data_IF_509877429168
#
_entry.id   IF_509877429168
#
_cell.length_a   1.000
_cell.length_b   1.000
_cell.length_c   1.000
_cell.angle_alpha   90.00
_cell.angle_beta   90.00
_cell.angle_gamma   90.00
#
_symmetry.space_group_name_H-M   'P 1'
#
loop_
_entity.id
_entity.type
_entity.pdbx_description
1 polymer ?
#
# COMPACT_ATOMS: atom_id res chain seq x y z
N UNK A 1 39.61 -63.01 83.35
CA UNK A 1 38.98 -62.31 84.51
C UNK A 1 39.91 -60.71 84.26
N UNK A 2 40.05 -59.54 84.63
CA UNK A 2 38.82 -58.93 84.26
C UNK A 2 38.52 -57.36 83.66
N UNK A 3 37.55 -56.89 83.18
CA UNK A 3 36.57 -55.48 83.60
C UNK A 3 37.86 -54.30 83.53
N UNK A 4 37.51 -53.24 82.72
CA UNK A 4 36.18 -52.03 82.41
C UNK A 4 36.17 -51.27 81.67
N UNK A 5 35.10 -51.43 80.98
CA UNK A 5 34.53 -49.94 80.23
C UNK A 5 35.03 -48.38 80.57
N UNK A 6 35.31 -48.10 79.30
CA UNK A 6 34.22 -46.47 79.30
C UNK A 6 33.81 -45.84 77.48
N UNK A 7 32.85 -46.10 77.18
CA UNK A 7 31.91 -45.34 76.35
C UNK A 7 32.05 -43.86 76.36
N UNK A 8 32.67 -43.08 75.32
CA UNK A 8 32.98 -41.67 75.38
C UNK A 8 32.28 -41.87 73.35
N UNK A 9 31.05 -41.42 73.00
CA UNK A 9 30.37 -40.86 72.26
C UNK A 9 30.84 -38.95 71.48
N UNK A 10 31.47 -38.95 70.81
CA UNK A 10 31.90 -37.70 69.80
C UNK A 10 30.68 -37.15 69.25
N UNK A 11 29.72 -35.99 69.03
CA UNK A 11 29.27 -35.26 68.68
C UNK A 11 29.49 -34.59 67.58
N UNK A 12 29.37 -34.84 66.45
CA UNK A 12 29.58 -33.73 65.39
C UNK A 12 28.18 -32.39 64.95
N UNK A 13 28.77 -31.51 65.35
CA UNK A 13 28.07 -29.91 64.99
C UNK A 13 27.83 -29.78 63.55
N UNK A 14 26.47 -30.11 63.37
CA UNK A 14 26.40 -29.51 61.95
C UNK A 14 26.60 -27.89 62.19
N UNK A 15 27.55 -27.42 60.98
CA UNK A 15 27.51 -25.61 60.73
C UNK A 15 26.41 -25.31 59.53
N UNK A 16 25.83 -25.37 60.16
CA UNK A 16 24.50 -24.50 59.53
C UNK A 16 25.34 -22.96 58.90
N UNK A 17 25.30 -23.13 57.76
CA UNK A 17 25.74 -22.22 56.60
C UNK A 17 24.70 -21.34 56.16
N UNK A 18 24.56 -20.05 57.23
CA UNK A 18 23.22 -19.23 57.00
C UNK A 18 23.99 -18.34 55.80
N UNK A 19 23.30 -18.60 54.41
CA UNK A 19 23.83 -17.77 53.19
C UNK A 19 22.90 -16.59 53.32
N UNK A 20 23.48 -15.50 53.98
CA UNK A 20 22.81 -14.37 54.26
C UNK A 20 22.55 -13.55 52.60
N UNK A 21 21.68 -13.63 52.18
CA UNK A 21 21.73 -13.22 50.52
C UNK A 21 21.27 -11.68 51.00
N UNK A 22 22.38 -10.65 50.57
CA UNK A 22 22.35 -9.39 50.85
C UNK A 22 21.81 -9.01 49.14
N UNK A 23 20.74 -9.13 49.19
CA UNK A 23 19.62 -8.38 48.44
C UNK A 23 20.06 -6.64 48.57
N UNK A 24 21.38 -6.74 47.52
CA UNK A 24 21.61 -5.08 47.06
C UNK A 24 20.56 -4.54 46.28
N UNK A 25 20.04 -3.19 46.83
CA UNK A 25 18.80 -2.70 45.63
C UNK A 25 19.46 -2.42 44.19
N UNK A 26 19.38 -3.11 43.76
CA UNK A 26 19.50 -2.75 41.67
C UNK A 26 18.54 -1.46 41.46
N UNK A 27 19.15 -0.04 42.35
CA UNK A 27 18.91 1.08 41.86
C UNK A 27 18.63 1.10 40.05
N UNK A 28 18.12 1.31 39.17
CA UNK A 28 18.19 1.83 38.14
C UNK A 28 19.29 3.00 37.72
N UNK A 29 19.78 2.72 36.62
CA UNK A 29 21.36 3.57 36.25
C UNK A 29 20.23 5.06 36.15
N UNK A 30 21.03 5.63 36.55
CA UNK A 30 20.15 7.48 36.74
C UNK A 30 20.97 8.25 35.61
N UNK A 31 20.61 9.26 34.29
CA UNK A 31 21.59 9.96 33.99
C UNK A 31 20.63 11.86 34.14
N UNK A 32 21.34 12.29 33.95
CA UNK A 32 21.27 13.84 34.05
C UNK A 32 21.55 14.60 33.00
N UNK A 33 20.73 15.04 32.41
CA UNK A 33 21.10 16.26 31.35
C UNK A 33 21.55 17.85 31.80
N UNK A 34 22.95 18.33 31.46
CA UNK A 34 23.56 19.01 31.94
C UNK A 34 22.99 20.01 31.84
N UNK A 35 22.78 21.15 33.45
CA UNK A 35 22.83 22.52 32.79
C UNK A 35 23.38 23.34 31.92
N UNK A 36 24.14 23.13 31.01
CA UNK A 36 25.10 23.78 29.99
C UNK A 36 25.72 22.80 29.34
N UNK A 37 26.43 23.29 27.98
CA UNK A 37 27.04 21.93 26.86
C UNK A 37 26.33 21.04 26.94
N UNK A 38 27.58 19.92 26.60
CA UNK A 38 26.91 18.40 25.78
C UNK A 38 27.46 17.37 26.80
N UNK A 39 26.15 16.48 27.04
CA UNK A 39 26.80 15.03 27.28
C UNK A 39 26.40 13.67 26.56
N UNK A 40 27.40 13.03 26.40
CA UNK A 40 27.18 11.51 25.72
C UNK A 40 27.23 10.34 26.92
N UNK A 41 26.00 9.65 26.51
CA UNK A 41 25.81 8.27 26.75
C UNK A 41 25.82 7.32 26.03
N UNK A 42 26.44 6.11 26.35
CA UNK A 42 26.06 4.64 25.60
C UNK A 42 25.38 3.70 26.79
N UNK A 43 24.54 3.44 26.44
CA UNK A 43 23.48 2.80 27.51
C UNK A 43 22.08 1.67 26.62
N UNK A 44 21.53 0.76 27.19
CA UNK A 44 19.85 0.33 26.95
C UNK A 44 18.78 0.57 28.09
N UNK A 45 19.37 0.76 29.18
CA UNK A 45 18.71 1.02 30.53
C UNK A 45 19.04 2.26 31.21
N UNK A 46 17.80 2.59 31.92
CA UNK A 46 18.09 3.39 33.41
C UNK A 46 17.18 4.42 33.18
N UNK A 47 17.42 6.35 33.82
CA UNK A 47 16.20 6.57 33.13
C UNK A 47 16.96 8.10 33.20
N UNK A 48 16.71 8.97 32.41
CA UNK A 48 17.07 11.00 32.25
C UNK A 48 16.43 11.30 32.32
N UNK A 49 16.99 11.90 33.10
CA UNK A 49 16.04 13.68 34.13
C UNK A 49 16.55 14.68 33.88
N UNK A 50 16.10 15.57 34.08
CA UNK A 50 16.36 17.29 33.74
C UNK A 50 17.54 16.99 34.44
N UNK A 51 18.16 18.26 34.63
CA UNK A 51 19.64 19.18 35.38
C UNK A 51 19.33 18.57 36.86
N UNK A 52 17.70 18.89 37.32
CA UNK A 52 17.33 18.95 38.89
C UNK A 52 17.54 17.65 39.46
N UNK A 53 17.46 16.72 38.45
CA UNK A 53 17.30 14.66 38.79
C UNK A 53 15.41 14.54 39.44
N UNK A 54 15.93 13.45 40.15
CA UNK A 54 14.84 12.86 40.59
C UNK A 54 13.83 13.86 41.08
N UNK A 55 14.48 14.16 42.11
CA UNK A 55 13.31 14.86 43.34
C UNK A 55 13.52 17.01 43.55
N UNK A 56 14.34 17.28 42.63
CA UNK A 56 14.60 18.27 42.40
C UNK A 56 14.09 19.48 41.23
N UNK A 57 14.12 20.70 41.13
CA UNK A 57 13.45 21.05 39.56
C UNK A 57 14.32 21.38 39.22
N UNK A 58 14.30 21.48 37.75
CA UNK A 58 15.29 21.92 36.78
C UNK A 58 16.23 23.32 36.91
N UNK A 59 17.06 23.84 36.36
CA UNK A 59 17.57 25.06 37.36
C UNK A 59 17.26 25.87 35.81
N UNK A 60 17.37 27.48 36.17
CA UNK A 60 16.94 28.63 35.45
C UNK A 60 18.25 28.90 34.47
N UNK A 61 17.71 29.26 32.82
CA UNK A 61 18.86 29.57 32.22
C UNK A 61 19.04 28.63 31.87
N UNK A 62 18.92 26.96 31.95
CA UNK A 62 19.30 26.09 31.30
C UNK A 62 19.72 25.98 29.68
N UNK A 63 20.96 25.47 29.11
CA UNK A 63 20.77 24.99 27.91
C UNK A 63 21.98 24.04 27.38
N UNK A 64 21.18 22.68 27.68
CA UNK A 64 22.26 21.44 27.50
C UNK A 64 21.54 20.38 26.17
N UNK A 65 22.05 19.81 26.27
CA UNK A 65 22.37 18.10 25.61
C UNK A 65 22.59 16.82 26.21
N UNK A 66 21.96 16.31 26.25
CA UNK A 66 22.56 14.75 26.28
C UNK A 66 22.32 14.00 24.51
N UNK A 67 23.70 13.22 24.38
CA UNK A 67 23.39 12.28 23.07
C UNK A 67 22.96 10.62 23.90
N UNK A 68 22.16 10.16 23.64
CA UNK A 68 22.30 8.70 24.03
C UNK A 68 22.36 7.55 22.78
N UNK A 69 23.35 6.34 22.83
CA UNK A 69 23.80 5.90 21.59
C UNK A 69 23.05 4.56 22.48
N UNK A 70 23.06 3.41 21.66
CA UNK A 70 22.62 2.39 22.24
C UNK A 70 23.49 1.63 22.25
N UNK A 71 23.84 0.90 23.53
CA UNK A 71 24.82 0.18 24.34
C UNK A 71 25.18 -1.11 23.05
N UNK A 72 24.02 -1.58 22.38
CA UNK A 72 24.43 -2.81 21.30
C UNK A 72 24.12 -2.16 19.53
N UNK A 73 25.00 -1.97 18.65
CA UNK A 73 24.86 -1.84 17.50
C UNK A 73 23.67 -2.45 16.79
N UNK A 74 23.16 -1.44 16.03
CA UNK A 74 21.91 -2.04 15.45
C UNK A 74 20.07 -1.93 16.44
N UNK A 75 20.44 -1.94 17.11
CA UNK A 75 19.37 -1.43 18.23
C UNK A 75 18.77 0.00 18.47
N UNK A 76 17.63 0.55 18.65
CA UNK A 76 17.15 1.69 19.16
C UNK A 76 16.96 2.49 20.39
N UNK A 77 17.57 3.37 20.65
CA UNK A 77 16.97 3.87 22.02
C UNK A 77 15.40 4.28 21.96
N UNK A 78 14.66 3.90 22.85
CA UNK A 78 13.24 4.07 22.91
C UNK A 78 13.40 5.54 24.80
N UNK A 79 13.29 6.38 24.64
CA UNK A 79 12.72 7.01 25.93
C UNK A 79 10.88 6.92 25.73
N UNK A 80 10.66 6.44 26.83
CA UNK A 80 9.79 6.13 28.01
C UNK A 80 9.08 7.62 29.00
N UNK A 81 8.66 8.65 28.65
CA UNK A 81 8.54 9.59 29.29
C UNK A 81 7.28 9.27 30.64
N UNK A 82 8.14 9.16 31.72
CA UNK A 82 6.93 9.24 33.17
C UNK A 82 6.80 10.28 33.90
N UNK A 83 7.63 11.47 33.81
CA UNK A 83 7.20 12.46 34.45
C UNK A 83 7.44 13.77 33.37
N UNK A 84 6.50 14.91 33.17
CA UNK A 84 6.84 15.71 32.26
C UNK A 84 5.91 17.10 32.91
N UNK A 85 6.89 17.96 32.98
CA UNK A 85 6.34 19.37 33.92
C UNK A 85 7.42 20.73 33.48
N UNK A 86 7.13 20.95 32.20
CA UNK A 86 7.86 22.30 32.24
C UNK A 86 6.83 23.25 31.36
N UNK A 87 7.40 24.73 31.72
CA UNK A 87 6.67 25.84 31.60
C UNK A 87 5.99 26.07 30.26
N UNK A 88 4.82 26.32 30.07
CA UNK A 88 4.52 25.96 28.41
C UNK A 88 5.17 27.87 28.07
N UNK A 89 5.31 27.58 26.84
CA UNK A 89 5.71 28.51 26.19
C UNK A 89 7.35 29.46 26.00
N UNK A 90 7.80 29.02 27.23
CA UNK A 90 9.11 29.87 27.67
C UNK A 90 10.32 28.22 27.23
N UNK A 91 10.29 27.31 28.20
CA UNK A 91 10.66 26.13 28.57
C UNK A 91 10.00 25.46 27.46
N UNK A 92 11.73 24.24 26.90
CA UNK A 92 11.06 23.63 25.76
C UNK A 92 12.32 22.60 26.13
N UNK A 93 11.50 21.41 25.78
CA UNK A 93 12.76 20.27 25.50
C UNK A 93 12.66 19.69 23.79
N UNK A 94 13.62 19.56 23.16
CA UNK A 94 14.24 19.23 21.62
C UNK A 94 14.72 17.69 21.77
N UNK A 95 13.65 16.88 21.20
CA UNK A 95 14.38 15.85 20.61
C UNK A 95 14.57 15.83 19.26
N UNK A 96 15.88 15.05 18.96
CA UNK A 96 16.30 15.22 17.53
C UNK A 96 16.87 13.70 17.77
N UNK A 97 16.49 13.25 16.72
CA UNK A 97 16.87 11.43 15.72
C UNK A 97 18.30 11.53 15.01
N UNK A 98 19.08 11.56 15.79
CA UNK A 98 20.34 10.89 15.77
C UNK A 98 21.71 11.41 16.58
N UNK A 99 22.34 11.64 16.04
CA UNK A 99 23.91 12.03 17.57
C UNK A 99 24.19 13.52 17.90
N UNK A 100 23.49 14.50 17.08
CA UNK A 100 23.41 15.98 17.31
C UNK A 100 22.42 16.92 17.36
N UNK A 101 22.34 18.35 17.65
CA UNK A 101 21.31 19.28 17.57
C UNK A 101 21.34 19.67 16.30
N UNK A 102 21.59 18.60 15.31
CA UNK A 102 21.43 19.20 13.29
C UNK A 102 20.97 18.11 12.99
N UNK A 103 20.59 17.07 14.14
CA UNK A 103 19.95 15.89 13.20
C UNK A 103 18.43 16.44 13.28
N UNK A 104 17.28 15.41 12.21
CA UNK A 104 16.08 15.61 12.14
C UNK A 104 15.68 15.79 13.26
N UNK A 105 15.08 16.75 13.76
CA UNK A 105 14.05 16.86 14.72
C UNK A 105 12.73 16.66 14.84
N UNK A 106 12.50 15.66 15.73
CA UNK A 106 11.56 14.92 15.98
C UNK A 106 10.15 15.92 16.70
N UNK A 107 10.70 16.26 17.80
CA UNK A 107 9.90 17.84 18.18
C UNK A 107 10.20 18.58 19.33
N UNK A 108 9.34 19.72 19.41
CA UNK A 108 9.63 20.33 20.66
C UNK A 108 7.89 20.79 21.39
N UNK A 109 8.90 20.67 22.73
CA UNK A 109 7.57 19.95 23.98
C UNK A 109 8.21 20.94 24.81
N UNK A 110 6.82 21.56 25.93
CA UNK A 110 6.88 22.50 26.65
C UNK A 110 5.61 22.07 27.60
N UNK A 111 4.37 21.95 27.23
CA UNK A 111 3.09 21.26 28.45
C UNK A 111 2.78 20.25 27.81
N UNK A 112 2.98 19.35 26.73
CA UNK A 112 3.07 18.14 26.49
C UNK A 112 3.86 17.36 26.23
N UNK A 113 3.67 16.10 27.07
CA UNK A 113 4.96 15.60 27.37
C UNK A 113 4.99 14.59 25.48
N UNK A 114 6.47 14.51 25.36
CA UNK A 114 6.24 13.38 24.07
C UNK A 114 6.01 12.08 23.95
N UNK A 115 5.60 11.38 25.12
CA UNK A 115 5.57 10.11 25.78
C UNK A 115 6.01 9.04 24.84
N UNK A 116 6.52 8.19 24.03
CA UNK A 116 7.18 7.43 24.29
C UNK A 116 7.81 7.83 22.56
N UNK A 117 9.31 7.69 22.98
CA UNK A 117 9.96 8.59 21.31
C UNK A 117 11.13 7.35 21.25
N UNK A 118 11.34 7.28 20.32
CA UNK A 118 11.54 5.80 18.85
C UNK A 118 12.97 6.77 18.33
N UNK A 119 14.28 6.00 18.39
CA UNK A 119 15.40 6.58 17.54
C UNK A 119 14.92 5.67 15.90
N UNK A 120 14.54 6.45 14.84
CA UNK A 120 14.60 5.88 13.75
C UNK A 120 16.08 5.89 12.39
N UNK A 121 16.76 6.85 13.19
CA UNK A 121 18.32 6.84 12.43
C UNK A 121 19.25 5.36 12.34
N UNK A 122 20.39 5.36 11.42
CA UNK A 122 21.16 3.54 11.13
C UNK A 122 21.82 3.57 12.61
N UNK A 123 21.78 4.76 13.37
CA UNK A 123 23.11 4.57 14.74
C UNK A 123 21.99 4.20 15.74
N UNK A 124 20.89 4.16 15.38
CA UNK A 124 19.85 4.18 17.08
C UNK A 124 19.83 5.52 17.76
N UNK A 125 20.66 6.66 17.92
CA UNK A 125 20.51 7.34 18.86
C UNK A 125 19.36 8.68 19.18
N UNK A 126 19.56 8.84 19.83
CA UNK A 126 18.62 10.19 20.07
C UNK A 126 19.37 11.42 20.93
N UNK A 127 19.19 12.48 20.52
CA UNK A 127 19.60 14.16 21.36
C UNK A 127 18.48 14.63 21.94
N UNK A 128 18.72 14.70 23.19
CA UNK A 128 17.84 15.17 23.56
C UNK A 128 18.29 16.99 24.40
N UNK A 129 17.79 17.86 24.00
CA UNK A 129 18.37 19.32 24.16
C UNK A 129 17.74 19.39 24.92
N UNK A 130 17.64 20.69 26.41
CA UNK A 130 16.44 21.33 27.34
C UNK A 130 16.76 22.66 27.36
N UNK A 131 15.91 23.69 27.41
CA UNK A 131 16.41 25.11 27.18
C UNK A 131 15.49 25.78 28.46
N UNK A 132 16.03 26.31 29.35
CA UNK A 132 14.86 27.29 29.60
C UNK A 132 15.39 28.84 30.31
N UNK A 133 14.01 29.66 30.63
CA UNK A 133 14.49 30.64 30.84
C UNK A 133 14.61 31.12 32.68
N UNK A 134 14.46 32.71 32.59
CA UNK A 134 14.71 32.84 34.56
C UNK A 134 14.18 32.12 35.16
N UNK A 135 12.77 32.04 34.74
CA UNK A 135 11.82 31.74 36.08
C UNK A 135 10.95 30.93 35.86
N UNK A 136 9.84 30.42 36.45
CA UNK A 136 8.99 29.45 36.28
C UNK A 136 9.69 27.61 36.37
N UNK A 137 10.28 27.58 36.99
CA UNK A 137 11.15 26.53 37.00
C UNK A 137 10.03 24.79 38.00
N UNK A 138 9.84 24.27 37.38
CA UNK A 138 8.68 23.31 37.84
C UNK A 138 9.77 21.82 37.97
N UNK A 139 9.01 20.57 38.30
CA UNK A 139 9.49 19.70 38.62
C UNK A 139 9.98 18.45 37.20
N UNK A 140 9.95 19.24 36.13
CA UNK A 140 11.17 18.69 34.71
C UNK A 140 10.28 17.82 34.30
N UNK A 141 11.65 17.04 34.08
CA UNK A 141 11.09 15.49 33.52
C UNK A 141 11.87 14.35 33.58
N UNK A 142 11.38 13.24 33.12
CA UNK A 142 12.15 11.66 33.59
C UNK A 142 11.87 10.75 32.48
N UNK A 143 12.22 10.23 31.93
CA UNK A 143 12.57 9.38 30.85
C UNK A 143 12.83 7.89 30.97
N UNK A 144 12.37 7.13 30.74
CA UNK A 144 12.70 5.37 31.30
C UNK A 144 13.84 5.09 29.54
N UNK A 145 14.73 4.88 29.75
CA UNK A 145 15.72 4.89 28.34
C UNK A 145 15.41 3.14 28.35
N UNK A 146 15.34 2.28 27.57
CA UNK A 146 15.28 1.35 26.69
C UNK A 146 16.12 1.40 24.92
N UNK A 147 16.77 -0.13 24.78
CA UNK A 147 16.52 -0.21 23.53
C UNK A 147 16.16 -1.26 23.30
N UNK A 148 15.31 -1.15 21.78
CA UNK A 148 14.85 -1.94 21.21
C UNK A 148 15.48 -2.32 20.17
N UNK A 149 14.94 -3.41 19.54
CA UNK A 149 15.35 -4.19 17.53
C UNK A 149 14.68 -3.49 17.03
N UNK A 150 13.39 -3.38 16.68
CA UNK A 150 12.50 -2.94 16.44
C UNK A 150 11.33 -1.86 16.34
N UNK A 151 11.22 -1.10 16.34
CA UNK A 151 10.05 0.12 16.12
C UNK A 151 8.68 -0.81 16.05
N UNK A 152 7.90 -0.20 16.66
CA UNK A 152 6.27 -0.12 16.01
C UNK A 152 6.10 0.88 14.47
N UNK A 153 5.75 0.22 13.68
CA UNK A 153 5.75 0.60 12.42
C UNK A 153 4.19 0.67 11.55
N UNK A 154 3.83 0.81 10.90
CA UNK A 154 2.95 0.91 10.13
C UNK A 154 2.09 -0.54 9.09
N UNK A 155 1.71 -1.12 8.94
CA UNK A 155 1.42 -2.73 8.11
C UNK A 155 0.17 -2.26 7.49
N UNK A 156 0.62 -1.90 5.68
CA UNK A 156 -0.72 -1.68 4.79
C UNK A 156 -0.78 -2.54 4.49
N UNK A 157 -1.49 -2.97 3.66
CA UNK A 157 -2.16 -4.53 3.12
C UNK A 157 -3.27 -4.02 2.03
N UNK A 158 -2.49 -4.66 0.53
CA UNK A 158 -4.23 -4.28 -0.14
C UNK A 158 -4.94 -6.11 -0.13
N UNK A 159 -6.07 -5.68 -0.10
CA UNK A 159 -6.91 -6.75 -0.15
C UNK A 159 -8.26 -6.81 -1.11
N UNK A 160 -8.54 -7.38 -1.14
CA UNK A 160 -10.03 -6.88 -2.48
C UNK A 160 -9.69 -6.67 -3.30
N UNK A 161 -9.05 -6.74 -4.32
CA UNK A 161 -8.13 -6.10 -5.57
C UNK A 161 -9.16 -6.41 -6.97
N UNK A 162 -9.50 -6.13 -7.44
CA UNK A 162 -10.53 -6.33 -8.51
C UNK A 162 -10.10 -5.42 -10.38
N UNK A 163 -10.76 -6.16 -11.49
CA UNK A 163 -10.53 -5.58 -12.54
C UNK A 163 -11.39 -5.91 -13.52
N UNK A 164 -12.14 -4.94 -14.50
CA UNK A 164 -12.71 -5.39 -15.73
C UNK A 164 -12.66 -4.10 -16.75
N UNK A 165 -12.44 -4.56 -17.99
CA UNK A 165 -12.89 -6.01 -18.33
C UNK A 165 -11.53 -6.93 -18.45
N UNK A 166 -11.36 -8.47 -18.15
CA UNK A 166 -10.20 -9.12 -17.82
C UNK A 166 -9.74 -9.81 -19.18
N UNK A 167 -10.49 -8.95 -20.80
CA UNK A 167 -9.95 -9.29 -21.93
C UNK A 167 -9.59 -7.52 -22.33
N UNK A 168 -9.19 -6.87 -23.18
CA UNK A 168 -8.92 -5.78 -23.10
C UNK A 168 -7.96 -5.35 -24.58
N UNK A 169 -9.00 -4.56 -25.43
CA UNK A 169 -7.82 -4.01 -26.42
C UNK A 169 -6.56 -2.94 -26.30
N UNK A 170 -5.67 -2.71 -26.61
CA UNK A 170 -4.98 -2.30 -26.89
C UNK A 170 -5.27 -0.58 -26.72
N UNK A 171 -5.09 0.28 -25.93
CA UNK A 171 -5.63 1.63 -26.30
C UNK A 171 -6.79 2.17 -25.24
N UNK A 172 -7.74 0.79 -24.75
CA UNK A 172 -9.07 0.95 -24.30
C UNK A 172 -8.38 1.13 -22.35
N UNK A 173 -9.79 1.36 -21.73
CA UNK A 173 -9.61 1.12 -20.37
C UNK A 173 -9.77 -0.06 -19.34
N UNK A 174 -9.34 -0.08 -18.85
CA UNK A 174 -9.58 -0.66 -17.44
C UNK A 174 -10.10 -0.16 -16.29
N UNK A 175 -11.49 -0.47 -15.32
CA UNK A 175 -11.92 -0.03 -14.20
C UNK A 175 -11.41 -1.45 -13.29
N UNK A 176 -10.55 -0.45 -12.14
CA UNK A 176 -9.96 -1.33 -11.31
C UNK A 176 -10.60 -0.72 -10.01
N UNK A 177 -10.55 -1.75 -8.77
CA UNK A 177 -10.70 -1.49 -7.10
C UNK A 177 -9.80 -1.89 -6.19
N UNK A 178 -9.93 -2.06 -5.19
CA UNK A 178 -9.16 -2.69 -4.30
C UNK A 178 -9.16 -1.77 -2.72
N UNK A 179 -9.02 -2.66 -1.39
CA UNK A 179 -9.43 -1.84 -0.50
C UNK A 179 -7.69 -2.13 -0.05
N UNK A 180 -7.29 -0.84 0.94
CA UNK A 180 -6.22 -0.92 1.66
C UNK A 180 -6.24 -0.99 3.42
N UNK A 181 -5.34 -1.56 4.07
CA UNK A 181 -6.05 -2.02 5.17
C UNK A 181 -4.68 -1.52 6.27
N UNK A 182 -4.93 -0.81 7.24
CA UNK A 182 -3.83 -0.39 8.27
C UNK A 182 -4.08 -1.94 9.32
N UNK A 183 -3.05 -2.69 9.37
CA UNK A 183 -3.03 -4.16 9.85
C UNK A 183 -2.58 -3.89 11.05
N UNK A 184 -1.55 -2.85 11.52
CA UNK A 184 -0.83 -2.62 12.51
C UNK A 184 -1.31 -1.77 13.86
N UNK A 185 -0.81 -1.81 14.66
CA UNK A 185 -0.92 -1.20 15.79
C UNK A 185 -0.74 0.08 16.12
N UNK A 186 -0.36 0.75 15.21
CA UNK A 186 0.03 1.79 14.74
C UNK A 186 -0.36 2.87 13.79
N UNK A 187 -0.81 4.36 13.32
CA UNK A 187 -1.17 4.91 12.56
C UNK A 187 -0.32 5.23 11.07
N UNK A 188 -1.19 4.51 9.77
CA UNK A 188 -0.02 4.89 8.88
C UNK A 188 -0.17 6.37 8.37
N UNK A 189 0.41 6.86 7.79
CA UNK A 189 0.39 8.31 7.38
C UNK A 189 -0.04 8.13 6.04
N UNK A 190 -0.37 9.38 4.93
CA UNK A 190 -1.04 9.12 3.99
C UNK A 190 -0.28 8.86 2.89
N UNK A 191 -0.72 7.73 2.02
CA UNK A 191 -0.13 6.84 0.98
C UNK A 191 -1.24 6.72 -0.43
N UNK A 192 -0.43 6.41 -0.97
CA UNK A 192 -1.39 6.35 -2.40
C UNK A 192 -0.83 4.81 -2.81
N UNK A 193 -1.95 4.52 -4.26
CA UNK A 193 -2.21 3.06 -4.49
C UNK A 193 -1.22 3.34 -5.78
N UNK A 194 -0.24 2.76 -6.43
CA UNK A 194 0.31 2.29 -7.91
C UNK A 194 -0.40 1.17 -8.24
N UNK A 195 -0.69 1.70 -9.63
CA UNK A 195 -1.44 0.54 -10.61
C UNK A 195 -0.24 0.24 -11.40
N UNK A 196 0.36 -0.88 -11.96
CA UNK A 196 1.03 -1.50 -12.91
C UNK A 196 0.46 -2.22 -13.87
N UNK A 197 0.68 -2.68 -15.05
CA UNK A 197 0.62 -3.48 -16.22
C UNK A 197 2.26 -4.66 -16.24
N UNK A 198 2.38 -5.94 -16.00
CA UNK A 198 3.01 -6.62 -15.83
C UNK A 198 3.32 -7.86 -16.72
N UNK A 199 4.30 -8.40 -17.21
CA UNK A 199 4.21 -9.64 -17.79
C UNK A 199 4.08 -10.79 -16.53
N UNK A 200 4.26 -10.33 -15.31
CA UNK A 200 4.52 -11.48 -14.52
C UNK A 200 3.91 -11.17 -13.11
N UNK A 201 3.35 -11.58 -11.86
CA UNK A 201 2.74 -11.49 -10.42
C UNK A 201 3.74 -10.63 -9.98
N UNK A 202 5.04 -10.12 -10.10
CA UNK A 202 5.74 -9.96 -8.92
C UNK A 202 6.11 -7.97 -9.09
N UNK A 203 5.87 -7.15 -8.15
CA UNK A 203 6.16 -5.52 -8.58
C UNK A 203 7.54 -5.88 -9.02
N UNK A 204 8.03 -4.96 -9.95
CA UNK A 204 9.68 -4.59 -10.13
C UNK A 204 9.38 -3.36 -10.95
N UNK A 205 10.66 -2.87 -10.96
CA UNK A 205 11.31 -1.52 -12.27
C UNK A 205 11.08 -1.62 -13.58
N UNK A 206 10.92 -3.10 -13.87
CA UNK A 206 10.52 -3.23 -15.80
C UNK A 206 9.00 -2.78 -15.94
N UNK A 207 7.60 -3.01 -15.01
CA UNK A 207 6.51 -2.91 -14.79
C UNK A 207 6.05 -1.60 -15.27
N UNK A 208 5.04 -1.27 -16.26
CA UNK A 208 4.30 -0.48 -16.80
C UNK A 208 3.47 0.50 -15.88
N UNK A 209 3.63 1.63 -15.35
CA UNK A 209 3.06 1.94 -14.54
C UNK A 209 1.91 2.97 -15.10
N UNK A 210 0.56 2.67 -14.99
CA UNK A 210 -0.60 2.86 -15.64
C UNK A 210 -1.52 3.94 -14.92
N UNK A 211 -1.39 4.15 -13.84
CA UNK A 211 -1.63 5.12 -13.08
C UNK A 211 -1.78 5.01 -11.49
N UNK A 212 -2.34 6.34 -10.40
CA UNK A 212 -2.55 5.97 -9.13
C UNK A 212 -4.01 6.27 -8.90
N UNK A 213 -4.33 6.01 -7.08
CA UNK A 213 -5.37 6.81 -6.61
C UNK A 213 -4.64 6.87 -5.65
N UNK A 214 -5.29 8.25 -4.90
CA UNK A 214 -4.50 8.63 -3.70
C UNK A 214 -5.08 8.45 -2.88
N UNK A 215 -4.54 7.90 -1.32
CA UNK A 215 -5.23 7.88 -0.15
C UNK A 215 -4.57 8.87 0.85
N UNK A 216 -5.61 8.72 2.17
CA UNK A 216 -5.46 9.66 3.23
C UNK A 216 -4.60 8.78 4.55
N UNK A 217 -4.48 9.32 5.94
CA UNK A 217 -4.10 8.79 6.36
C UNK A 217 -5.06 7.98 7.15
N UNK A 218 -4.11 5.99 7.24
CA UNK A 218 -5.34 4.99 8.21
C UNK A 218 -5.01 4.73 9.43
N UNK A 219 -5.93 5.03 10.20
CA UNK A 219 -5.95 4.74 11.92
C UNK A 219 -5.74 2.85 12.13
N UNK A 220 -5.24 2.75 13.16
CA UNK A 220 -5.17 1.51 14.11
C UNK A 220 -6.56 0.62 13.26
N UNK A 221 -6.58 -0.39 12.61
CA UNK A 221 -7.27 -1.21 12.15
C UNK A 221 -8.38 -0.81 10.86
N UNK A 222 -8.06 0.72 10.19
CA UNK A 222 -9.02 1.09 9.35
C UNK A 222 -8.25 0.66 8.34
N UNK A 223 -9.09 0.77 7.28
CA UNK A 223 -9.31 0.72 5.66
C UNK A 223 -9.91 1.60 5.22
N UNK A 224 -9.35 1.41 3.48
CA UNK A 224 -9.48 2.72 2.29
C UNK A 224 -9.97 1.96 1.37
N UNK A 225 -10.85 2.48 0.76
CA UNK A 225 -11.60 1.85 -0.66
C UNK A 225 -10.60 2.50 -1.47
N UNK A 226 -10.19 2.00 -3.12
CA UNK A 226 -9.55 2.54 -3.67
C UNK A 226 -9.67 2.48 -5.17
N UNK A 227 -10.02 3.37 -5.79
CA UNK A 227 -10.41 3.05 -7.34
C UNK A 227 -10.19 4.04 -8.62
N UNK A 228 -9.61 3.37 -9.72
CA UNK A 228 -9.28 4.02 -11.12
C UNK A 228 -9.35 3.67 -12.60
N UNK A 229 -9.68 4.30 -12.92
CA UNK A 229 -9.96 4.08 -14.55
C UNK A 229 -8.45 3.70 -15.49
N UNK A 230 -7.80 2.85 -15.72
CA UNK A 230 -6.29 3.32 -15.90
C UNK A 230 -6.43 2.44 -17.83
N UNK A 231 -5.76 3.47 -18.61
CA UNK A 231 -5.15 3.18 -20.09
C UNK A 231 -4.02 2.20 -20.39
N UNK A 232 -4.66 1.20 -20.97
CA UNK A 232 -3.69 0.33 -21.58
C UNK A 232 -3.15 0.85 -22.35
N UNK A 233 -2.02 1.25 -22.98
CA UNK A 233 -1.37 1.74 -24.10
C UNK A 233 -1.99 0.84 -24.85
N UNK A 234 -1.62 1.87 -26.52
CA UNK A 234 -2.19 1.36 -27.71
C UNK A 234 -1.03 0.81 -28.06
N UNK A 235 0.45 0.65 -27.59
CA UNK A 235 1.60 -0.17 -28.16
C UNK A 235 2.05 -1.30 -27.53
N UNK A 236 0.81 -1.70 -26.32
CA UNK A 236 0.82 -2.89 -25.67
C UNK A 236 0.59 -4.41 -26.74
N UNK A 237 1.74 -5.30 -26.75
CA UNK A 237 1.70 -6.24 -27.54
C UNK A 237 0.46 -7.46 -27.06
N UNK A 238 -0.02 -7.79 -27.78
CA UNK A 238 -1.15 -9.08 -27.51
C UNK A 238 -0.42 -10.20 -26.67
N UNK A 239 -1.10 -10.63 -25.53
CA UNK A 239 -0.85 -12.09 -24.89
C UNK A 239 -1.07 -11.89 -23.17
N UNK A 240 -1.07 -12.66 -22.35
CA UNK A 240 -1.34 -12.39 -20.63
C UNK A 240 -0.38 -11.92 -20.17
N UNK A 241 -1.22 -10.86 -19.05
CA UNK A 241 -0.28 -9.80 -18.40
C UNK A 241 -0.87 -10.15 -16.82
N UNK A 242 -0.55 -8.87 -15.91
CA UNK A 242 -0.73 -8.49 -14.81
C UNK A 242 -1.02 -7.53 -14.51
N UNK A 243 -2.38 -6.90 -13.49
CA UNK A 243 -2.46 -6.03 -13.56
C UNK A 243 -2.19 -5.73 -11.70
N UNK A 244 -0.85 -4.88 -11.30
CA UNK A 244 -0.32 -5.24 -10.28
C UNK A 244 -0.81 -3.97 -9.28
N UNK A 245 -1.32 -3.94 -7.86
CA UNK A 245 -1.83 -2.87 -7.52
C UNK A 245 -0.72 -2.87 -6.19
N UNK A 246 -0.22 -1.79 -6.13
CA UNK A 246 1.12 -1.77 -5.32
C UNK A 246 0.32 -0.42 -4.11
N UNK A 247 0.01 -0.59 -2.72
CA UNK A 247 -0.23 0.41 -1.36
C UNK A 247 1.36 1.18 -1.47
N UNK A 248 1.46 2.12 -0.98
CA UNK A 248 2.27 2.84 -0.65
C UNK A 248 3.45 2.96 -1.82
N UNK A 249 3.12 2.95 -3.19
CA UNK A 249 4.14 2.44 -4.32
C UNK A 249 5.23 3.90 -4.16
N UNK A 250 5.34 4.58 -3.72
CA UNK A 250 6.16 5.56 -3.71
C UNK A 250 7.48 5.15 -2.60
N UNK A 251 6.75 4.56 -1.46
CA UNK A 251 7.63 3.93 -0.11
C UNK A 251 7.82 5.13 0.44
N UNK A 252 6.40 5.66 0.86
CA UNK A 252 6.37 7.09 1.79
C UNK A 252 6.29 7.00 3.33
N UNK A 253 5.63 5.44 3.45
CA UNK A 253 5.15 4.84 4.74
C UNK A 253 5.98 3.30 5.18
N UNK A 254 6.59 4.24 6.40
CA UNK A 254 7.88 2.99 6.74
C UNK A 254 6.63 1.40 7.53
N UNK A 255 7.07 0.67 7.04
CA UNK A 255 6.01 -0.37 7.40
C UNK A 255 6.99 -2.22 8.27
N UNK A 256 5.69 -2.79 8.86
CA UNK A 256 6.65 -3.49 9.32
C UNK A 256 6.86 -4.96 8.63
N UNK A 257 5.83 -4.71 7.65
CA UNK A 257 5.91 -5.49 6.36
C UNK A 257 5.69 -5.03 5.27
N UNK A 258 6.55 -5.23 4.30
CA UNK A 258 6.31 -4.40 3.15
C UNK A 258 6.08 -5.70 2.07
N UNK A 259 5.73 -6.87 2.27
CA UNK A 259 5.64 -7.99 1.31
C UNK A 259 4.25 -8.19 0.93
N UNK A 260 3.23 -7.57 2.17
CA UNK A 260 1.67 -7.67 1.68
C UNK A 260 0.58 -6.11 1.14
N UNK A 261 2.12 -5.40 0.80
CA UNK A 261 1.64 -4.09 0.22
C UNK A 261 0.93 -4.65 -1.47
N UNK A 262 1.26 -5.79 -1.58
CA UNK A 262 0.90 -6.24 -3.35
C UNK A 262 -0.04 -7.20 -3.41
N UNK A 263 -1.02 -6.84 -4.56
CA UNK A 263 -2.07 -7.77 -4.77
C UNK A 263 -1.89 -7.49 -6.85
N UNK A 264 -2.15 -8.56 -7.23
CA UNK A 264 -2.17 -9.06 -8.49
C UNK A 264 -3.92 -9.55 -9.38
N UNK A 265 -3.75 -9.11 -10.56
CA UNK A 265 -4.74 -9.81 -11.11
C UNK A 265 -4.66 -10.21 -12.54
N UNK A 266 -4.91 -11.57 -13.26
CA UNK A 266 -4.51 -11.84 -14.75
C UNK A 266 -5.70 -11.39 -16.07
N UNK A 267 -4.67 -10.28 -16.56
CA UNK A 267 -5.37 -9.78 -17.23
C UNK A 267 -5.19 -9.91 -18.64
N UNK A 268 -5.76 -10.29 -19.94
CA UNK A 268 -5.28 -10.77 -21.17
C UNK A 268 -5.49 -9.42 -22.71
N UNK A 269 -4.41 -9.24 -23.11
CA UNK A 269 -4.72 -8.32 -23.75
C UNK A 269 -4.65 -8.97 -25.12
N UNK A 270 -6.11 -8.44 -25.88
CA UNK A 270 -6.74 -9.45 -27.49
C UNK A 270 -6.39 -8.39 -28.12
N UNK A 271 -6.34 -8.95 -29.40
CA UNK A 271 -5.92 -8.36 -30.60
C UNK A 271 -7.60 -7.71 -31.16
N UNK A 272 -7.41 -6.29 -31.61
CA UNK A 272 -8.76 -6.01 -32.14
C UNK A 272 -9.10 -6.42 -33.50
N UNK A 273 -10.60 -7.03 -32.95
CA UNK A 273 -11.28 -8.36 -34.02
C UNK A 273 -12.51 -7.17 -34.36
N UNK A 274 -13.23 -6.88 -35.43
CA UNK A 274 -14.00 -6.86 -36.22
C UNK A 274 -14.69 -8.08 -36.88
N UNK A 275 -16.41 -8.46 -36.45
CA UNK A 275 -16.76 -9.34 -36.77
C UNK A 275 -18.59 -8.81 -37.07
N UNK A 276 -18.63 -8.93 -38.44
CA UNK A 276 -19.57 -8.31 -38.68
C UNK A 276 -20.68 -9.51 -39.36
N UNK A 277 -21.81 -10.13 -38.69
CA UNK A 277 -23.03 -11.15 -38.65
C UNK A 277 -24.58 -10.42 -39.12
N UNK A 278 -24.47 -10.64 -40.30
CA UNK A 278 -25.86 -10.36 -40.74
C UNK A 278 -26.98 -11.66 -39.86
N UNK A 279 -28.00 -10.66 -39.27
CA UNK A 279 -29.09 -11.73 -38.61
C UNK A 279 -30.28 -11.13 -39.30
N UNK A 280 -31.39 -12.15 -39.09
CA UNK A 280 -32.86 -11.95 -39.35
C UNK A 280 -32.60 -11.42 -40.74
N UNK A 281 -32.48 -11.97 -41.99
CA UNK A 281 -32.40 -11.55 -43.34
C UNK A 281 -34.07 -12.23 -43.48
N UNK A 282 -34.57 -10.65 -44.05
CA UNK A 282 -35.91 -11.20 -44.46
C UNK A 282 -36.09 -10.52 -45.89
N UNK A 283 -37.04 -11.25 -46.50
CA UNK A 283 -37.63 -11.05 -47.73
C UNK A 283 -39.42 -10.97 -47.56
N UNK A 284 -40.04 -9.65 -47.78
CA UNK A 284 -41.49 -9.59 -48.21
C UNK A 284 -42.21 -9.71 -48.93
N UNK A 285 -41.69 -10.28 -50.32
CA UNK A 285 -41.86 -11.23 -51.16
C UNK A 285 -41.74 -12.29 -51.95
N UNK A 286 -41.04 -13.08 -51.18
CA UNK A 286 -40.31 -14.39 -51.30
C UNK A 286 -41.29 -15.17 -52.63
N UNK A 287 -42.54 -15.36 -53.41
CA UNK A 287 -42.73 -15.38 -54.79
C UNK A 287 -42.67 -14.48 -55.80
N UNK A 288 -42.23 -13.70 -56.18
CA UNK A 288 -42.40 -12.61 -57.11
C UNK A 288 -41.96 -13.01 -58.73
N UNK A 289 -42.41 -12.65 -59.88
CA UNK A 289 -41.87 -12.85 -61.27
C UNK A 289 -40.77 -11.95 -61.88
N UNK A 290 -39.91 -12.11 -62.58
CA UNK A 290 -39.41 -11.32 -63.20
C UNK A 290 -39.66 -9.65 -63.68
N UNK A 291 -38.88 -8.92 -63.32
CA UNK A 291 -39.18 -7.54 -63.24
C UNK A 291 -40.22 -6.89 -61.94
N UNK A 292 -40.36 -7.80 -61.29
CA UNK A 292 -41.76 -6.92 -60.15
C UNK A 292 -40.62 -6.79 -58.79
N UNK A 293 -41.11 -6.70 -57.78
CA UNK A 293 -40.09 -5.60 -56.70
C UNK A 293 -40.19 -6.55 -55.36
N UNK A 294 -39.02 -6.77 -54.93
CA UNK A 294 -38.73 -7.44 -53.80
C UNK A 294 -38.37 -6.27 -52.54
N UNK A 295 -39.18 -6.08 -51.90
CA UNK A 295 -38.41 -5.35 -50.63
C UNK A 295 -37.39 -6.55 -49.47
N UNK A 296 -36.63 -6.37 -49.26
CA UNK A 296 -35.12 -6.89 -48.47
C UNK A 296 -34.83 -6.37 -47.62
N UNK A 297 -34.80 -7.33 -46.23
CA UNK A 297 -34.13 -6.33 -44.47
C UNK A 297 -33.39 -7.47 -44.23
N UNK A 298 -32.63 -7.22 -43.46
CA UNK A 298 -31.12 -7.82 -42.62
C UNK A 298 -31.14 -6.77 -41.30
N UNK A 299 -30.66 -7.18 -39.84
CA UNK A 299 -29.78 -6.48 -39.07
C UNK A 299 -28.13 -6.49 -39.14
N UNK A 300 -27.35 -5.85 -38.91
CA UNK A 300 -25.78 -6.19 -39.34
C UNK A 300 -25.44 -5.76 -37.36
N UNK A 301 -25.03 -6.96 -37.23
CA UNK A 301 -24.65 -7.12 -35.74
C UNK A 301 -23.24 -7.19 -36.17
N UNK A 302 -21.92 -6.34 -35.15
CA UNK A 302 -20.71 -6.61 -34.89
C UNK A 302 -20.85 -6.89 -33.64
N UNK A 303 -20.52 -8.43 -33.83
CA UNK A 303 -19.66 -9.25 -32.24
C UNK A 303 -18.70 -9.33 -32.35
N UNK A 304 -17.08 -8.55 -33.16
CA UNK A 304 -16.40 -8.41 -32.22
C UNK A 304 -16.36 -7.09 -31.35
N UNK A 305 -14.66 -6.94 -30.96
CA UNK A 305 -14.36 -6.33 -29.73
C UNK A 305 -13.75 -5.24 -30.20
N UNK A 306 -13.79 -4.44 -31.61
CA UNK A 306 -13.38 -3.38 -32.03
C UNK A 306 -13.59 -3.09 -32.86
N UNK A 307 -14.31 -1.76 -32.97
CA UNK A 307 -15.36 -1.13 -34.31
C UNK A 307 -15.23 -1.27 -35.63
N UNK A 308 -16.18 -1.94 -36.39
CA UNK A 308 -16.07 -2.00 -37.88
C UNK A 308 -16.15 -0.63 -38.36
N UNK A 309 -15.28 0.00 -39.42
CA UNK A 309 -15.37 1.35 -39.73
C UNK A 309 -16.43 1.46 -40.93
N UNK A 310 -16.84 0.51 -41.22
CA UNK A 310 -17.43 0.43 -42.54
C UNK A 310 -19.10 -1.08 -42.19
N UNK A 311 -20.21 -0.56 -42.17
CA UNK A 311 -21.14 -2.16 -42.32
C UNK A 311 -22.22 -2.23 -43.34
N UNK A 312 -21.30 -2.09 -44.92
CA UNK A 312 -22.18 -1.97 -45.91
C UNK A 312 -22.84 -3.26 -45.87
N UNK A 313 -23.60 -3.75 -46.67
CA UNK A 313 -24.56 -5.05 -46.90
C UNK A 313 -24.81 -5.30 -48.35
N UNK A 314 -24.48 -6.13 -49.55
CA UNK A 314 -25.11 -6.43 -50.85
C UNK A 314 -26.13 -7.42 -50.20
N UNK A 315 -27.17 -7.41 -50.80
CA UNK A 315 -28.32 -8.23 -51.27
C UNK A 315 -27.96 -9.12 -52.82
N UNK A 316 -27.83 -10.52 -52.68
CA UNK A 316 -28.07 -11.12 -53.76
C UNK A 316 -28.89 -11.94 -54.34
N UNK A 317 -29.27 -12.48 -55.41
CA UNK A 317 -29.96 -13.43 -55.93
C UNK A 317 -28.91 -14.51 -56.25
N UNK A 318 -29.20 -15.98 -55.58
CA UNK A 318 -28.95 -17.15 -55.93
C UNK A 318 -29.96 -17.92 -56.12
N UNK A 319 -28.86 -19.14 -56.11
CA UNK A 319 -29.85 -20.44 -56.81
C UNK A 319 -29.46 -21.88 -55.32
N UNK A 320 -28.42 -20.98 -54.76
CA UNK A 320 -28.23 -22.33 -53.24
C UNK A 320 -27.99 -21.34 -52.24
N UNK A 321 -27.41 -21.46 -51.56
CA UNK A 321 -27.21 -20.97 -50.16
C UNK A 321 -26.06 -20.49 -49.36
N UNK A 322 -24.60 -20.81 -50.54
CA UNK A 322 -23.65 -20.31 -50.22
C UNK A 322 -23.50 -19.09 -51.24
N UNK A 323 -22.75 -18.08 -51.09
CA UNK A 323 -22.26 -16.71 -51.33
C UNK A 323 -21.38 -16.95 -52.36
N UNK A 324 -21.12 -17.22 -53.95
CA UNK A 324 -20.32 -17.27 -54.94
C UNK A 324 -20.14 -16.55 -55.88
N UNK A 325 -19.16 -16.26 -57.17
CA UNK A 325 -19.17 -15.73 -58.42
C UNK A 325 -20.66 -16.30 -59.04
N UNK A 326 -21.21 -17.43 -59.12
CA UNK A 326 -22.60 -17.28 -59.79
C UNK A 326 -23.67 -16.33 -59.27
N UNK A 327 -23.71 -15.77 -58.08
CA UNK A 327 -24.70 -15.15 -57.45
C UNK A 327 -24.68 -13.53 -58.31
N UNK A 328 -26.21 -13.33 -58.22
CA UNK A 328 -26.31 -11.98 -59.02
C UNK A 328 -26.76 -11.10 -57.98
N UNK A 329 -25.68 -9.78 -57.69
CA UNK A 329 -25.71 -8.92 -57.06
C UNK A 329 -27.11 -7.60 -57.60
N UNK A 330 -28.11 -7.52 -56.57
CA UNK A 330 -29.42 -7.36 -56.86
C UNK A 330 -29.28 -5.78 -56.49
N UNK A 331 -28.75 -5.16 -55.25
CA UNK A 331 -28.46 -4.11 -54.43
C UNK A 331 -27.60 -4.10 -53.55
N UNK A 332 -27.16 -2.61 -53.16
CA UNK A 332 -26.46 -2.73 -51.51
C UNK A 332 -26.62 -1.83 -51.20
N UNK A 333 -26.42 -1.67 -49.67
CA UNK A 333 -26.54 -0.44 -49.23
C UNK A 333 -25.41 -0.54 -48.14
N UNK A 334 -24.98 0.92 -48.18
CA UNK A 334 -23.83 1.43 -47.46
C UNK A 334 -24.20 1.48 -45.91
N UNK A 335 -22.96 0.74 -45.38
CA UNK A 335 -23.08 1.19 -43.76
C UNK A 335 -22.02 2.12 -42.98
N UNK A 336 -22.14 2.86 -42.38
CA UNK A 336 -21.05 3.79 -41.51
C UNK A 336 -20.81 2.67 -40.61
N UNK A 337 -19.66 3.52 -39.23
CA UNK A 337 -19.11 2.62 -38.31
C UNK A 337 -20.33 1.96 -37.92
N UNK A 338 -20.29 0.46 -37.34
CA UNK A 338 -20.55 -0.12 -36.32
C UNK A 338 -19.67 -0.49 -34.61
N UNK A 339 -20.35 -0.44 -34.15
CA UNK A 339 -19.58 -0.27 -32.81
C UNK A 339 -19.65 -1.71 -31.88
N UNK A 340 -19.10 -2.29 -31.16
CA UNK A 340 -18.75 -3.37 -30.21
C UNK A 340 -20.07 -4.08 -29.92
N UNK A 341 -21.04 -4.81 -30.19
CA UNK A 341 -22.28 -5.59 -29.54
C UNK A 341 -23.53 -4.46 -30.08
N UNK A 342 -23.32 -3.53 -30.89
CA UNK A 342 -24.66 -3.17 -31.38
C UNK A 342 -24.76 -3.22 -32.73
N UNK A 343 -26.17 -3.15 -33.19
CA UNK A 343 -26.48 -3.76 -33.99
C UNK A 343 -27.51 -2.27 -35.27
N UNK A 344 -27.42 -2.58 -36.46
CA UNK A 344 -28.42 -2.06 -36.88
C UNK A 344 -28.88 -2.43 -38.10
N UNK A 345 -30.19 -2.07 -38.40
CA UNK A 345 -31.14 -2.59 -39.55
C UNK A 345 -30.61 -2.24 -41.16
N UNK A 346 -31.04 -2.70 -42.00
CA UNK A 346 -31.17 -2.69 -43.64
C UNK A 346 -32.05 -3.13 -43.92
N UNK A 347 -32.61 -2.06 -44.52
CA UNK A 347 -33.98 -2.40 -45.66
C UNK A 347 -34.00 -1.65 -47.07
N UNK A 348 -34.37 -2.69 -48.37
CA UNK A 348 -34.15 -1.69 -49.34
C UNK A 348 -35.21 -2.27 -50.09
N UNK A 349 -35.78 -1.59 -50.89
CA UNK A 349 -36.34 -2.42 -52.36
C UNK A 349 -35.82 -2.65 -53.50
N UNK A 350 -35.59 -3.23 -54.29
CA UNK A 350 -35.14 -3.49 -55.68
C UNK A 350 -36.26 -4.54 -56.79
N UNK A 351 -35.80 -4.86 -57.86
CA UNK A 351 -36.69 -5.18 -59.01
C UNK A 351 -35.98 -7.10 -59.02
N UNK A 352 -36.67 -7.76 -59.11
CA UNK A 352 -36.09 -9.37 -59.52
C UNK A 352 -35.24 -8.84 -61.57
N UNK A 353 -34.02 -9.25 -61.37
CA UNK A 353 -33.65 -9.33 -62.52
C UNK A 353 -34.74 -9.91 -63.89
N UNK A 354 -34.63 -8.72 -65.03
CA UNK A 354 -35.41 -9.21 -66.12
C UNK A 354 -34.74 -10.33 -66.61
N UNK A 355 -35.37 -12.09 -67.32
CA UNK A 355 -34.95 -12.80 -67.71
C UNK A 355 -34.62 -13.87 -66.53
N UNK A 356 -34.52 -13.67 -65.44
CA UNK A 356 -34.58 -14.52 -64.21
C UNK A 356 -35.32 -15.77 -64.68
N UNK A 357 -34.62 -17.35 -64.43
CA UNK A 357 -35.24 -18.18 -64.66
C UNK A 357 -36.25 -18.60 -63.64
N UNK A 358 -37.56 -19.16 -63.50
CA UNK A 358 -38.23 -19.51 -62.61
C UNK A 358 -37.68 -20.89 -61.82
N UNK A 359 -37.39 -21.00 -60.25
CA UNK A 359 -36.70 -21.69 -59.59
C UNK A 359 -36.73 -21.44 -58.23
#
# INVERSE_FOLDING_TARGET
>A
MPQLYSSLWRKYPLLGILLLVWALPVTAQTYLLPASGTAAVTTCGGTLYDDGGANGAYSANVDGSVTLTPATAGNKIRLQFTSFSVETGYDRLYIYDGATTTAPLIGTYDAQSPNTVYATNGAGSLTVRFTSDYLGQYGGFAADIACVTTIPQADLAVQGASAQPLAIVPGNFLSVNCTVYNLSGTTAQSSSVGYYLSADAVLSANDVLLGSSLGGPLGIGQSSYRAATLPVPAATPTGSYYLLFAADYLNVVSESNEANNTASISVNVVPPTTDLVVQQPNVTTPNTAPGNVLGLSCSIVNQGNAPAAFSSVGYYLSTDAALDASDQLLTSLFGGQLTPNFSQSRSVSTNVPPGTTPG
#
